data_IF_818494295829
#
_entry.id   IF_818494295829
#
_cell.length_a   1.000
_cell.length_b   1.000
_cell.length_c   1.000
_cell.angle_alpha   90.00
_cell.angle_beta   90.00
_cell.angle_gamma   90.00
#
_symmetry.space_group_name_H-M   'P 1'
#
loop_
_entity.id
_entity.type
_entity.pdbx_description
1 polymer ?
#
# COMPACT_ATOMS: atom_id res chain seq x y z
N UNK A 1 -10.04 -23.44 -26.24
CA UNK A 1 -11.01 -22.87 -25.08
C UNK A 1 -10.08 -21.52 -24.75
N UNK A 2 -10.50 -20.47 -25.29
CA UNK A 2 -10.21 -19.28 -24.89
C UNK A 2 -9.79 -18.89 -23.55
N UNK A 3 -8.51 -18.96 -22.91
CA UNK A 3 -8.23 -18.12 -21.74
C UNK A 3 -8.71 -16.71 -22.17
N UNK A 4 -9.82 -16.26 -20.95
CA UNK A 4 -9.89 -14.60 -21.60
C UNK A 4 -8.65 -14.34 -20.63
N UNK A 5 -7.54 -13.75 -21.19
CA UNK A 5 -6.36 -12.90 -20.79
C UNK A 5 -7.01 -11.67 -20.05
N UNK A 6 -7.62 -11.72 -19.23
CA UNK A 6 -8.40 -9.94 -18.37
C UNK A 6 -6.63 -9.59 -18.41
N UNK A 7 -6.34 -8.64 -19.39
CA UNK A 7 -5.41 -7.72 -18.87
C UNK A 7 -5.71 -7.31 -17.59
N UNK A 8 -4.57 -7.68 -16.26
CA UNK A 8 -4.99 -7.21 -15.20
C UNK A 8 -4.20 -6.04 -15.23
N UNK A 9 -4.73 -4.70 -15.13
CA UNK A 9 -4.34 -3.32 -14.95
C UNK A 9 -3.68 -3.34 -13.77
N UNK A 10 -2.14 -2.61 -13.66
CA UNK A 10 -1.55 -2.29 -12.65
C UNK A 10 -2.25 -2.05 -11.54
N UNK A 11 -2.25 -2.44 -10.53
CA UNK A 11 -3.34 -1.79 -9.28
C UNK A 11 -2.44 -2.26 -7.97
N UNK A 12 -2.49 -1.19 -7.30
CA UNK A 12 -2.16 -1.73 -5.56
C UNK A 12 -3.75 -1.45 -4.95
N UNK A 13 -3.60 -1.81 -3.98
CA UNK A 13 -4.79 -1.76 -3.01
C UNK A 13 -4.44 -1.98 -1.55
N UNK A 14 -5.15 -1.39 -0.81
CA UNK A 14 -5.26 -2.16 0.96
C UNK A 14 -6.40 -2.52 1.33
N UNK A 15 -6.53 -3.71 1.74
CA UNK A 15 -7.18 -4.40 2.51
C UNK A 15 -7.12 -3.86 3.90
N UNK A 16 -7.84 -3.41 4.44
CA UNK A 16 -7.81 -2.51 5.71
C UNK A 16 -9.04 -3.38 6.90
N UNK A 17 -8.45 -3.53 8.16
CA UNK A 17 -9.31 -3.60 9.47
C UNK A 17 -9.10 -2.74 10.44
N UNK A 18 -10.03 -2.71 11.10
CA UNK A 18 -9.69 -1.95 12.63
C UNK A 18 -10.22 -2.98 13.62
N UNK A 19 -9.74 -2.78 14.49
CA UNK A 19 -10.21 -3.81 16.35
C UNK A 19 -9.91 -2.29 17.20
N UNK A 20 -10.76 -1.52 17.59
CA UNK A 20 -10.34 -0.14 18.44
C UNK A 20 -9.94 0.37 17.69
N UNK A 21 -8.84 1.26 18.31
CA UNK A 21 -7.74 2.53 18.05
C UNK A 21 -6.50 1.36 16.98
N UNK A 22 -6.34 0.30 16.94
CA UNK A 22 -5.40 -0.76 15.99
C UNK A 22 -6.22 -0.87 14.67
N UNK A 23 -5.41 -0.08 13.64
CA UNK A 23 -5.49 -0.15 12.33
C UNK A 23 -4.21 -1.24 11.82
N UNK A 24 -5.10 -1.96 11.11
CA UNK A 24 -4.29 -3.98 10.53
C UNK A 24 -4.37 -3.50 8.77
N UNK A 25 -3.62 -2.99 8.09
CA UNK A 25 -3.60 -2.61 6.63
C UNK A 25 -2.52 -3.41 6.35
N UNK A 26 -3.04 -4.12 5.10
CA UNK A 26 -2.21 -4.89 4.06
C UNK A 26 -2.45 -4.68 2.70
N UNK A 27 -1.22 -4.63 2.57
CA UNK A 27 -0.90 -3.72 0.98
C UNK A 27 -0.78 -4.97 -0.15
N UNK A 28 -1.59 -4.94 -1.29
CA UNK A 28 -1.56 -5.87 -2.35
C UNK A 28 -1.69 -5.03 -3.50
N UNK A 29 -0.80 -6.13 -4.55
CA UNK A 29 -0.82 -5.62 -6.14
C UNK A 29 -0.99 -6.54 -7.25
N UNK A 30 -1.56 -6.14 -8.44
CA UNK A 30 -1.31 -7.26 -9.67
C UNK A 30 -0.60 -6.02 -10.21
N UNK A 31 0.38 -6.72 -11.43
CA UNK A 31 0.72 -6.09 -12.39
C UNK A 31 0.56 -6.76 -13.91
N UNK A 32 0.19 -6.22 -14.61
CA UNK A 32 0.20 -6.52 -16.12
C UNK A 32 1.30 -6.95 -16.78
N UNK A 33 3.27 -6.88 -16.11
CA UNK A 33 4.11 -6.75 -16.82
C UNK A 33 5.06 -7.31 -15.52
N UNK A 34 6.39 -7.94 -15.55
CA UNK A 34 6.98 -8.23 -14.68
C UNK A 34 7.45 -7.29 -13.92
N UNK A 35 8.36 -6.75 -12.85
CA UNK A 35 8.73 -6.09 -12.59
C UNK A 35 9.78 -6.30 -11.24
N UNK A 36 10.83 -5.67 -11.94
CA UNK A 36 11.86 -5.89 -11.17
C UNK A 36 12.87 -4.58 -10.74
N UNK A 37 12.56 -3.98 -9.32
CA UNK A 37 13.16 -2.66 -9.28
C UNK A 37 12.82 -2.33 -7.27
N UNK A 38 12.48 -1.09 -6.68
CA UNK A 38 12.39 -0.66 -5.53
C UNK A 38 10.90 -0.45 -5.17
N UNK A 39 9.81 -0.83 -4.37
CA UNK A 39 9.03 -0.62 -3.44
C UNK A 39 9.46 0.28 -2.36
N UNK A 40 8.54 1.59 -2.24
CA UNK A 40 8.45 2.56 -1.46
C UNK A 40 7.24 2.49 -0.43
N UNK A 41 7.39 2.67 0.39
CA UNK A 41 6.09 2.51 1.69
C UNK A 41 6.39 3.03 2.68
N UNK A 42 5.51 4.50 2.50
CA UNK A 42 5.39 5.79 3.24
C UNK A 42 4.14 5.82 4.13
N UNK A 43 4.39 5.49 5.88
CA UNK A 43 3.22 6.41 6.69
C UNK A 43 3.67 7.86 7.55
N UNK A 44 2.85 8.55 7.21
CA UNK A 44 2.61 9.60 7.61
C UNK A 44 1.37 9.73 8.62
N UNK A 45 1.45 9.84 9.94
CA UNK A 45 0.39 9.75 10.91
C UNK A 45 0.43 11.44 12.06
N UNK A 46 -0.62 11.80 11.64
CA UNK A 46 -0.81 13.07 12.50
C UNK A 46 -2.01 12.46 14.11
N UNK A 47 -0.75 12.83 14.74
CA UNK A 47 -1.51 12.28 16.17
C UNK A 47 -1.43 13.26 16.92
N UNK A 48 -2.45 13.34 18.11
CA UNK A 48 -2.35 14.39 19.13
C UNK A 48 -0.99 15.04 19.84
N UNK A 49 -0.08 14.32 19.58
CA UNK A 49 1.28 13.98 20.60
C UNK A 49 2.55 14.53 19.02
N UNK A 50 2.03 15.15 17.90
CA UNK A 50 2.72 15.25 16.69
C UNK A 50 2.39 14.49 15.24
N UNK A 51 3.32 14.91 14.43
CA UNK A 51 3.53 13.84 13.18
C UNK A 51 4.37 13.16 13.38
N UNK A 52 3.72 12.04 12.63
CA UNK A 52 5.28 10.93 12.25
C UNK A 52 4.86 10.39 11.56
N UNK A 53 6.57 10.18 10.68
CA UNK A 53 6.73 9.81 9.56
C UNK A 53 7.66 8.13 9.39
N UNK A 54 7.19 7.36 8.83
CA UNK A 54 7.74 6.25 8.76
C UNK A 54 7.80 5.62 7.38
N UNK A 55 9.23 5.45 6.93
CA UNK A 55 9.44 5.54 5.54
C UNK A 55 10.45 4.06 5.24
N UNK A 56 10.00 3.13 4.23
CA UNK A 56 10.49 1.93 3.97
C UNK A 56 11.04 1.24 2.46
N UNK A 57 11.99 1.13 2.22
CA UNK A 57 12.37 1.01 0.97
C UNK A 57 13.00 -0.40 0.90
N UNK A 58 12.42 -1.11 -0.18
CA UNK A 58 12.96 -2.41 -0.39
C UNK A 58 12.46 -2.75 -2.13
N UNK A 59 13.96 -3.65 -2.48
CA UNK A 59 13.97 -3.90 -3.46
C UNK A 59 12.83 -5.16 -3.89
N UNK A 60 12.59 -4.95 -4.61
CA UNK A 60 11.43 -6.16 -5.21
C UNK A 60 11.57 -6.87 -6.60
N UNK A 61 10.83 -7.68 -7.05
CA UNK A 61 10.87 -8.82 -7.92
C UNK A 61 9.47 -9.22 -8.29
N UNK A 62 8.44 -8.63 -8.99
CA UNK A 62 6.82 -9.18 -8.69
C UNK A 62 7.15 -9.72 -10.06
N UNK A 63 5.81 -10.77 -10.37
CA UNK A 63 5.73 -12.00 -11.68
C UNK A 63 4.35 -11.25 -12.30
N UNK A 64 3.78 -10.90 -13.66
CA UNK A 64 2.83 -10.47 -13.49
C UNK A 64 1.93 -10.96 -14.04
N UNK A 65 0.35 -11.06 -13.56
CA UNK A 65 -0.67 -11.65 -13.68
C UNK A 65 -1.08 -12.49 -12.27
N UNK A 66 0.31 -11.87 -11.17
CA UNK A 66 -0.15 -12.59 -9.66
C UNK A 66 -0.75 -11.55 -8.79
N UNK A 67 -1.32 -11.55 -7.37
CA UNK A 67 -1.45 -10.87 -6.69
C UNK A 67 -0.32 -11.23 -5.70
N UNK A 68 0.17 -9.73 -5.28
CA UNK A 68 1.58 -9.99 -4.39
C UNK A 68 1.14 -9.76 -3.36
N UNK A 69 1.37 -9.63 -2.07
CA UNK A 69 1.60 -9.19 -0.54
C UNK A 69 2.69 -8.44 -0.83
N UNK A 70 2.50 -6.91 -0.27
CA UNK A 70 3.73 -6.33 -0.77
C UNK A 70 4.42 -5.86 0.73
N UNK A 71 2.75 -5.24 1.65
CA UNK A 71 3.78 -5.10 3.15
C UNK A 71 2.58 -5.30 4.12
N UNK A 72 2.61 -5.27 5.57
CA UNK A 72 1.85 -5.40 6.18
C UNK A 72 1.93 -4.45 7.54
N UNK A 73 1.05 -3.38 7.93
CA UNK A 73 1.27 -2.36 8.53
C UNK A 73 0.15 -2.18 9.56
N UNK A 74 1.08 -2.18 10.87
CA UNK A 74 -0.08 -2.20 12.17
C UNK A 74 0.32 -0.22 12.92
N UNK A 75 -0.74 0.29 12.83
CA UNK A 75 -0.32 1.48 13.63
C UNK A 75 -1.60 1.65 14.72
N UNK A 76 -1.76 3.07 15.31
CA UNK A 76 -2.82 2.63 15.91
C UNK A 76 -3.22 4.39 16.17
N UNK A 77 -4.51 5.03 15.80
CA UNK A 77 -5.33 6.08 15.81
C UNK A 77 -5.84 6.46 17.14
N UNK A 78 -5.79 7.53 17.32
CA UNK A 78 -6.92 7.49 18.70
C UNK A 78 -8.12 8.48 18.02
N UNK A 79 -8.91 9.23 18.78
CA UNK A 79 -10.08 9.74 18.04
C UNK A 79 -9.31 11.04 17.21
N UNK A 80 -9.89 11.42 16.37
CA UNK A 80 -9.54 12.88 15.50
C UNK A 80 -8.35 12.93 14.91
N UNK A 81 -7.35 11.44 15.04
CA UNK A 81 -6.24 11.27 14.44
C UNK A 81 -6.05 10.94 13.11
N UNK A 82 -5.27 11.29 12.43
CA UNK A 82 -5.42 10.62 10.75
C UNK A 82 -3.85 10.08 10.48
N UNK A 83 -4.10 9.33 9.30
CA UNK A 83 -2.96 8.74 8.67
C UNK A 83 -2.71 8.81 7.19
N UNK A 84 -2.29 8.83 6.55
CA UNK A 84 -2.11 8.69 5.54
C UNK A 84 -1.02 7.51 4.63
N UNK A 85 -1.04 7.00 3.85
CA UNK A 85 -0.40 5.41 3.57
C UNK A 85 -0.07 5.51 1.60
N UNK A 86 1.12 6.05 1.01
CA UNK A 86 1.62 6.12 0.18
C UNK A 86 2.34 5.23 -0.10
N UNK A 87 2.34 3.95 -0.98
CA UNK A 87 2.87 2.95 -1.67
C UNK A 87 3.55 3.43 -2.89
N UNK A 88 4.32 2.93 -3.24
CA UNK A 88 5.07 3.42 -5.18
C UNK A 88 5.86 1.71 -5.21
N UNK A 89 5.89 1.70 -6.49
CA UNK A 89 6.33 0.60 -7.04
C UNK A 89 7.49 0.93 -8.15
N UNK A 90 8.27 1.27 -7.96
CA UNK A 90 9.18 1.71 -9.50
C UNK A 90 10.00 0.80 -10.17
N UNK A 91 10.11 0.24 -11.02
CA UNK A 91 11.28 -0.49 -11.68
C UNK A 91 12.57 0.29 -12.41
N UNK A 92 13.31 -1.19 -12.70
CA UNK A 92 14.47 -0.58 -13.04
C UNK A 92 14.76 0.18 -14.53
N UNK A 93 13.22 0.59 -15.16
CA UNK A 93 13.01 1.27 -16.26
C UNK A 93 12.80 2.69 -16.23
N UNK A 94 11.87 3.28 -14.96
CA UNK A 94 11.35 4.13 -14.78
C UNK A 94 9.66 4.19 -14.73
N UNK A 95 9.29 2.97 -14.73
CA UNK A 95 7.41 2.79 -14.80
C UNK A 95 7.22 2.31 -13.38
N UNK A 96 6.76 3.70 -13.00
CA UNK A 96 5.86 4.11 -11.43
C UNK A 96 4.53 2.96 -11.32
N UNK A 97 4.65 2.84 -10.24
CA UNK A 97 2.76 2.48 -9.90
C UNK A 97 2.88 2.78 -8.58
N UNK A 98 1.60 3.89 -8.38
CA UNK A 98 1.70 4.28 -7.25
C UNK A 98 0.26 4.25 -6.72
N UNK A 99 -0.28 3.99 -4.92
CA UNK A 99 -1.55 4.43 -4.40
C UNK A 99 -0.91 5.40 -3.16
N UNK A 100 -2.42 5.57 -2.91
CA UNK A 100 -3.10 6.55 -1.84
C UNK A 100 -3.69 6.33 -1.12
N UNK A 101 -3.59 5.95 0.20
CA UNK A 101 -4.63 4.92 1.01
C UNK A 101 -4.34 5.97 2.17
N UNK A 102 -6.27 6.50 3.02
CA UNK A 102 -6.29 6.64 4.16
C UNK A 102 -7.30 5.75 4.56
N UNK A 103 -7.39 5.54 6.44
CA UNK A 103 -8.47 5.10 7.25
C UNK A 103 -9.29 6.00 7.09
N UNK A 104 -10.96 5.57 6.94
CA UNK A 104 -11.67 6.60 7.52
C UNK A 104 -11.54 6.78 8.67
N UNK A 105 -11.90 8.31 8.78
CA UNK A 105 -11.74 9.46 9.66
C UNK A 105 -12.64 8.76 10.89
N UNK A 106 -12.44 8.84 12.42
CA UNK A 106 -13.04 8.44 13.16
C UNK A 106 -13.75 9.68 13.84
N UNK A 107 -15.31 9.81 13.55
CA UNK A 107 -16.05 10.16 14.44
C UNK A 107 -16.24 9.88 15.33
N UNK A 108 -16.14 11.37 16.18
CA UNK A 108 -16.59 10.40 18.14
C UNK A 108 -17.88 10.79 18.41
#
# INVERSE_FOLDING_TARGET
MHSAHRSAENKIWVSHYKEYEHHHATVFAEFEKDISGLMTVELLSKTNNGIYRTLHKTPVLYRAGSRHSLTQLLFNLAPGECAQLHISVEDNVGRLVEHHWSPDLQIA
#
